data_IF_475182577714
#
_entry.id   IF_475182577714
#
_cell.length_a   1.000
_cell.length_b   1.000
_cell.length_c   1.000
_cell.angle_alpha   90.00
_cell.angle_beta   90.00
_cell.angle_gamma   90.00
#
_symmetry.space_group_name_H-M   'P 1'
#
loop_
_entity.id
_entity.type
_entity.pdbx_description
1 polymer ?
#
# COMPACT_ATOMS: atom_id res chain seq x y z
N UNK A 1 -40.01 34.26 33.59
CA UNK A 1 -39.05 35.24 33.20
C UNK A 1 -37.94 34.71 33.56
N UNK A 2 -36.77 34.41 32.63
CA UNK A 2 -35.90 33.52 32.92
C UNK A 2 -34.74 34.80 32.04
N UNK A 3 -34.05 35.45 32.92
CA UNK A 3 -32.98 36.74 32.62
C UNK A 3 -31.82 35.90 32.08
N UNK A 4 -31.57 36.07 30.84
CA UNK A 4 -30.34 35.59 29.91
C UNK A 4 -28.90 36.60 30.25
N UNK A 5 -28.67 35.59 31.33
CA UNK A 5 -26.90 36.77 31.84
C UNK A 5 -26.60 36.25 30.73
N UNK A 6 -25.82 37.81 30.20
CA UNK A 6 -25.07 37.84 28.73
C UNK A 6 -23.65 37.15 29.60
N UNK A 7 -23.04 36.13 28.91
CA UNK A 7 -21.67 35.70 29.59
C UNK A 7 -20.43 36.70 29.47
N UNK A 8 -20.28 36.73 30.79
CA UNK A 8 -18.83 37.72 30.91
C UNK A 8 -17.77 37.33 29.84
N UNK A 9 -17.28 38.55 29.18
CA UNK A 9 -15.72 38.36 28.86
C UNK A 9 -15.18 37.83 29.98
N UNK A 10 -15.15 36.79 30.12
CA UNK A 10 -14.11 36.25 31.35
C UNK A 10 -12.29 36.81 31.17
N UNK A 11 -12.42 37.74 31.24
CA UNK A 11 -10.91 39.12 31.69
C UNK A 11 -10.25 37.96 32.44
N UNK A 12 -9.79 37.36 33.10
CA UNK A 12 -8.68 36.57 33.96
C UNK A 12 -7.88 35.84 33.91
N UNK A 13 -6.72 35.33 34.60
CA UNK A 13 -5.88 34.25 34.49
C UNK A 13 -6.09 32.63 34.05
N UNK A 14 -7.77 32.44 34.05
CA UNK A 14 -8.02 31.20 33.50
C UNK A 14 -8.95 31.50 32.26
N UNK A 15 -8.55 32.55 31.59
CA UNK A 15 -9.45 32.22 30.15
C UNK A 15 -8.74 31.49 29.19
N UNK A 16 -9.79 30.63 28.49
CA UNK A 16 -8.75 29.44 28.09
C UNK A 16 -8.49 29.62 26.71
N UNK A 17 -7.94 31.07 25.91
CA UNK A 17 -6.70 31.66 25.27
C UNK A 17 -5.35 31.26 26.33
N UNK A 18 -5.35 31.51 27.37
CA UNK A 18 -4.23 31.20 28.34
C UNK A 18 -4.36 29.82 28.58
N UNK A 19 -3.29 28.89 28.45
CA UNK A 19 -2.91 27.90 29.14
C UNK A 19 -2.33 27.89 30.38
N UNK A 20 -2.12 26.77 31.45
CA UNK A 20 -2.51 27.20 32.82
C UNK A 20 -1.03 28.08 33.66
N UNK A 21 -0.38 28.41 32.81
CA UNK A 21 1.13 28.87 33.30
C UNK A 21 1.41 30.16 32.80
N UNK A 22 0.36 31.24 32.27
CA UNK A 22 0.58 32.44 31.93
C UNK A 22 1.06 32.87 30.48
N UNK A 23 2.04 32.16 30.09
CA UNK A 23 2.39 32.23 28.74
C UNK A 23 1.55 32.70 27.74
N UNK A 24 1.98 33.44 26.98
CA UNK A 24 1.80 34.15 25.62
C UNK A 24 1.81 32.57 24.48
N UNK A 25 0.82 32.72 24.03
CA UNK A 25 0.87 31.84 22.69
C UNK A 25 1.87 31.79 21.90
N UNK A 26 2.57 32.61 22.07
CA UNK A 26 3.89 33.08 21.02
C UNK A 26 5.58 32.05 21.61
N UNK A 27 5.53 32.31 22.70
CA UNK A 27 6.45 31.56 23.18
C UNK A 27 6.83 29.98 23.24
N UNK A 28 5.80 29.38 22.82
CA UNK A 28 5.74 27.83 22.69
C UNK A 28 5.99 27.23 21.29
N UNK A 29 6.12 28.41 20.60
CA UNK A 29 6.10 27.68 18.80
C UNK A 29 6.94 28.74 17.75
N UNK A 30 8.00 29.38 18.22
CA UNK A 30 9.35 30.15 17.98
C UNK A 30 9.21 31.27 17.13
N UNK A 31 8.50 31.01 16.04
CA UNK A 31 8.94 31.87 15.14
C UNK A 31 7.27 33.09 14.63
N UNK A 32 7.98 34.11 15.26
CA UNK A 32 6.43 35.25 14.90
C UNK A 32 6.96 35.43 13.42
N UNK A 33 8.21 35.56 12.76
CA UNK A 33 8.75 35.35 11.67
C UNK A 33 8.36 34.81 10.33
N UNK A 34 8.49 33.54 11.05
CA UNK A 34 7.79 32.61 9.68
C UNK A 34 6.48 32.64 9.83
N UNK A 35 5.34 32.77 10.48
CA UNK A 35 4.09 32.56 10.78
C UNK A 35 4.08 33.88 9.93
N UNK A 36 4.45 35.28 10.79
CA UNK A 36 4.60 36.49 9.63
C UNK A 36 4.40 36.34 8.28
N UNK A 37 5.46 35.99 7.76
CA UNK A 37 5.99 35.20 6.20
C UNK A 37 4.74 34.77 5.67
N UNK A 38 4.42 33.44 6.15
CA UNK A 38 3.36 32.57 5.35
C UNK A 38 1.74 33.60 5.99
N UNK A 39 1.56 33.93 6.68
CA UNK A 39 0.03 34.58 6.54
C UNK A 39 0.27 36.13 5.96
N UNK A 40 1.33 36.41 5.28
CA UNK A 40 1.17 37.87 4.87
C UNK A 40 1.59 38.97 5.46
N UNK A 41 1.76 38.75 6.74
CA UNK A 41 1.54 40.02 7.95
C UNK A 41 2.93 40.01 8.40
N UNK A 42 2.76 41.46 8.96
CA UNK A 42 4.08 41.93 9.77
C UNK A 42 4.55 41.12 11.13
N UNK A 43 5.91 40.73 11.60
CA UNK A 43 5.86 39.94 12.93
C UNK A 43 4.99 40.73 14.07
N UNK A 44 5.21 41.82 14.05
CA UNK A 44 4.49 43.22 15.23
C UNK A 44 3.03 42.50 15.20
N UNK A 45 2.28 42.34 14.13
CA UNK A 45 1.32 41.95 14.29
C UNK A 45 0.46 40.15 14.71
N UNK A 46 1.44 39.72 14.18
CA UNK A 46 1.38 38.03 14.77
C UNK A 46 1.96 38.38 16.64
N UNK A 47 3.28 39.19 16.83
CA UNK A 47 3.12 39.24 18.35
C UNK A 47 2.25 39.93 19.23
N UNK A 48 1.44 40.14 18.84
CA UNK A 48 -0.28 41.49 18.95
C UNK A 48 -1.36 40.63 19.25
N UNK A 49 -1.23 39.35 18.33
CA UNK A 49 -2.47 38.28 18.52
C UNK A 49 -2.33 37.59 19.76
N UNK A 50 -3.50 38.21 20.49
CA UNK A 50 -4.55 37.04 21.54
C UNK A 50 -5.21 35.94 20.74
N UNK A 51 -5.53 35.83 19.83
CA UNK A 51 -6.00 35.07 19.10
C UNK A 51 -5.91 35.19 17.67
N UNK A 52 -6.05 34.01 16.98
CA UNK A 52 -5.19 33.89 15.55
C UNK A 52 -6.40 34.23 15.02
N UNK A 53 -6.55 34.99 13.96
CA UNK A 53 -7.47 35.69 13.07
C UNK A 53 -8.24 34.13 11.83
N UNK A 54 -9.39 34.11 12.06
CA UNK A 54 -9.83 33.05 11.18
C UNK A 54 -9.08 32.65 9.99
N UNK A 55 -9.35 33.77 8.88
CA UNK A 55 -8.36 33.74 7.44
C UNK A 55 -7.25 33.17 7.91
N UNK A 56 -6.58 33.24 8.88
CA UNK A 56 -5.10 32.91 9.01
C UNK A 56 -5.09 31.54 9.75
N UNK A 57 -6.14 30.98 10.28
CA UNK A 57 -5.92 29.56 10.98
C UNK A 57 -5.92 28.59 10.57
N UNK A 58 -5.84 27.91 9.26
CA UNK A 58 -5.47 27.19 8.38
C UNK A 58 -3.95 27.09 8.19
N UNK A 59 -3.24 28.04 7.92
CA UNK A 59 -2.04 28.45 7.50
C UNK A 59 -1.14 28.17 8.71
N UNK A 60 -1.66 28.45 9.74
CA UNK A 60 -1.11 28.31 11.17
C UNK A 60 -1.34 27.23 11.54
N UNK A 61 -2.40 26.51 11.10
CA UNK A 61 -2.34 25.24 11.76
C UNK A 61 -1.57 24.24 10.93
N UNK A 62 -1.41 24.74 9.85
CA UNK A 62 -0.40 23.42 8.96
C UNK A 62 1.06 23.83 9.04
N UNK A 63 1.67 25.11 9.62
CA UNK A 63 2.45 25.60 9.50
C UNK A 63 2.98 24.67 11.04
N UNK A 64 2.01 24.73 12.08
CA UNK A 64 2.08 24.22 13.68
C UNK A 64 1.43 22.60 13.79
N UNK A 65 1.60 22.15 12.39
CA UNK A 65 1.05 20.63 12.58
C UNK A 65 -0.01 20.28 13.84
N UNK A 66 -1.11 21.36 13.95
CA UNK A 66 -1.91 21.45 15.33
C UNK A 66 -3.32 21.62 14.71
N UNK A 67 -4.45 20.95 14.97
CA UNK A 67 -5.59 20.91 14.50
C UNK A 67 -6.15 22.31 14.72
N UNK A 68 -7.03 22.88 13.65
CA UNK A 68 -7.21 24.23 14.32
C UNK A 68 -8.65 24.40 15.19
N UNK A 69 -8.97 23.53 15.50
CA UNK A 69 -9.84 23.49 17.12
C UNK A 69 -8.85 23.93 18.42
N UNK A 70 -7.54 23.03 18.02
CA UNK A 70 -6.59 23.45 19.51
C UNK A 70 -6.08 24.97 19.07
N UNK A 71 -6.19 25.31 18.35
CA UNK A 71 -5.78 26.86 18.21
C UNK A 71 -7.37 28.07 18.50
N UNK A 72 -8.36 27.67 18.18
CA UNK A 72 -9.46 28.49 18.39
C UNK A 72 -10.96 27.56 18.60
N UNK A 73 -11.09 27.09 20.29
CA UNK A 73 -11.86 26.40 20.52
C UNK A 73 -13.29 26.82 20.40
N UNK A 74 -13.47 28.33 20.20
CA UNK A 74 -14.49 28.79 20.11
C UNK A 74 -15.24 28.43 18.65
N UNK A 75 -14.52 28.36 17.89
CA UNK A 75 -15.10 28.09 16.31
C UNK A 75 -15.68 26.66 16.60
N UNK A 76 -14.55 25.67 16.77
CA UNK A 76 -15.52 24.67 17.52
C UNK A 76 -16.89 24.90 18.03
N UNK A 77 -16.58 25.44 18.77
CA UNK A 77 -18.37 25.80 19.68
C UNK A 77 -19.48 26.29 18.56
N UNK A 78 -18.96 27.27 18.13
CA UNK A 78 -20.07 28.04 17.41
C UNK A 78 -20.14 27.11 16.17
N UNK A 79 -19.37 26.14 15.47
CA UNK A 79 -19.72 25.12 14.34
C UNK A 79 -20.73 24.26 15.12
N UNK A 80 -20.31 23.27 16.29
CA UNK A 80 -21.43 22.93 16.98
C UNK A 80 -23.03 23.46 17.51
N UNK A 81 -23.35 25.15 18.09
CA UNK A 81 -24.13 25.61 18.32
C UNK A 81 -24.93 25.66 16.83
N UNK A 82 -24.47 26.00 15.99
CA UNK A 82 -24.85 26.04 14.43
C UNK A 82 -25.43 24.18 13.84
N UNK A 83 -25.06 23.04 14.65
CA UNK A 83 -24.88 21.89 14.22
C UNK A 83 -26.75 21.69 15.22
N UNK A 84 -26.74 22.45 16.24
CA UNK A 84 -27.66 22.55 17.41
C UNK A 84 -28.92 23.47 16.26
N UNK A 85 -28.85 24.32 15.17
CA UNK A 85 -29.73 24.92 13.95
C UNK A 85 -29.94 24.40 12.67
N UNK A 86 -29.38 22.59 13.15
CA UNK A 86 -29.49 22.09 12.15
C UNK A 86 -31.34 21.45 11.51
N UNK A 87 -31.65 21.45 10.85
CA UNK A 87 -33.35 21.52 10.91
C UNK A 87 -33.47 20.11 10.87
N UNK A 88 -34.69 19.07 11.68
CA UNK A 88 -34.65 17.76 11.86
C UNK A 88 -34.15 16.70 10.47
N UNK A 89 -35.23 17.66 9.49
CA UNK A 89 -35.13 17.07 8.10
C UNK A 89 -33.97 17.11 7.49
N UNK A 90 -32.80 17.87 7.73
CA UNK A 90 -31.31 17.61 7.55
C UNK A 90 -31.10 16.81 7.65
N UNK A 91 -30.99 16.75 9.37
CA UNK A 91 -29.81 15.84 10.24
C UNK A 91 -30.65 14.27 10.00
N UNK A 92 -31.84 13.87 9.41
CA UNK A 92 -32.64 13.10 9.30
C UNK A 92 -32.00 12.23 7.75
N UNK A 93 -31.74 13.82 6.37
CA UNK A 93 -30.94 13.54 5.51
C UNK A 93 -29.66 12.53 5.37
N UNK A 94 -28.72 13.40 6.14
CA UNK A 94 -27.56 13.37 6.48
C UNK A 94 -27.54 11.45 7.22
N UNK A 95 -28.06 11.55 7.97
CA UNK A 95 -28.29 10.09 8.69
C UNK A 95 -28.15 9.04 7.34
N UNK A 96 -29.47 9.12 6.78
CA UNK A 96 -29.86 8.47 5.91
C UNK A 96 -27.95 8.12 4.80
N UNK A 97 -27.66 9.39 4.38
CA UNK A 97 -26.57 9.56 3.26
C UNK A 97 -25.31 8.48 4.04
N UNK A 98 -25.48 8.73 5.68
CA UNK A 98 -24.16 7.61 6.27
C UNK A 98 -24.61 6.56 6.44
N UNK A 99 -26.14 6.15 6.45
CA UNK A 99 -26.27 4.59 6.82
C UNK A 99 -25.71 4.35 5.13
N UNK A 100 -26.50 4.75 4.10
CA UNK A 100 -26.34 3.83 2.58
C UNK A 100 -24.62 4.11 2.47
N UNK A 101 -23.81 4.79 3.01
CA UNK A 101 -22.32 4.30 3.07
C UNK A 101 -21.71 3.34 3.87
N UNK A 102 -22.23 2.94 5.08
CA UNK A 102 -22.26 1.98 5.42
C UNK A 102 -22.44 0.65 4.77
N UNK A 103 -24.11 0.63 4.37
CA UNK A 103 -24.55 -0.47 3.38
C UNK A 103 -23.37 -1.16 2.49
N UNK A 104 -22.86 0.17 1.52
CA UNK A 104 -21.95 -0.33 0.32
C UNK A 104 -20.33 -0.87 1.12
N UNK A 105 -20.33 0.17 2.27
CA UNK A 105 -18.74 -0.77 2.32
C UNK A 105 -18.87 -2.19 3.13
N UNK A 106 -19.73 -2.12 3.81
CA UNK A 106 -20.05 -3.54 4.40
C UNK A 106 -20.15 -4.89 3.15
N UNK A 107 -20.96 -4.24 2.18
CA UNK A 107 -21.44 -5.37 0.60
C UNK A 107 -19.91 -5.28 0.16
N UNK A 108 -18.90 -4.19 0.36
CA UNK A 108 -17.94 -4.51 -0.70
C UNK A 108 -16.83 -5.35 0.58
N UNK A 109 -16.98 -5.15 1.78
CA UNK A 109 -16.41 -6.31 2.96
C UNK A 109 -16.67 -7.99 2.45
N UNK A 110 -17.88 -7.69 2.52
CA UNK A 110 -18.38 -9.10 1.98
C UNK A 110 -18.21 -9.22 0.51
N UNK A 111 -18.07 -8.89 -0.28
CA UNK A 111 -17.68 -9.47 -1.78
C UNK A 111 -15.97 -9.61 -1.44
N UNK A 112 -15.20 -9.03 -0.90
CA UNK A 112 -14.36 -9.16 -0.54
C UNK A 112 -13.57 -10.42 0.10
N UNK A 113 -14.19 -10.74 1.48
CA UNK A 113 -14.12 -12.00 2.02
C UNK A 113 -14.85 -13.37 1.59
N UNK A 114 -15.65 -13.33 0.51
CA UNK A 114 -16.35 -14.47 -0.05
C UNK A 114 -15.03 -14.46 -1.51
N UNK A 115 -13.84 -13.56 -1.91
CA UNK A 115 -13.39 -13.66 -2.92
C UNK A 115 -11.94 -14.41 -2.14
N UNK A 116 -11.70 -13.29 -0.71
CA UNK A 116 -10.76 -14.75 -0.05
C UNK A 116 -11.14 -16.44 -0.01
N UNK A 117 -11.93 -16.13 0.50
CA UNK A 117 -12.67 -18.05 0.36
C UNK A 117 -12.82 -18.30 -0.42
N UNK A 118 -13.21 -17.71 -2.26
CA UNK A 118 -12.53 -18.78 -3.34
C UNK A 118 -11.41 -18.98 -3.67
N UNK A 119 -10.56 -18.10 -3.09
CA UNK A 119 -8.71 -17.76 -3.44
C UNK A 119 -8.07 -18.85 -2.53
N UNK A 120 -8.71 -19.11 -1.26
CA UNK A 120 -8.02 -20.25 -0.13
C UNK A 120 -8.40 -21.54 -0.68
N UNK A 121 -9.70 -21.96 -1.07
CA UNK A 121 -10.02 -22.89 -1.74
C UNK A 121 -9.29 -23.46 -2.95
N UNK A 122 -9.22 -22.29 -4.00
CA UNK A 122 -7.90 -22.66 -5.07
C UNK A 122 -7.06 -22.98 -4.67
N UNK A 123 -6.22 -22.68 -3.87
CA UNK A 123 -4.91 -22.83 -3.12
C UNK A 123 -5.01 -23.98 -3.12
N UNK A 124 -5.74 -24.65 -1.70
CA UNK A 124 -6.06 -26.00 -1.66
C UNK A 124 -5.79 -26.89 -2.98
N UNK A 125 -6.60 -26.53 -3.94
CA UNK A 125 -7.28 -27.56 -4.85
C UNK A 125 -5.04 -27.48 -6.00
N UNK A 126 -4.77 -26.34 -5.87
CA UNK A 126 -3.48 -26.72 -6.62
C UNK A 126 -2.72 -26.94 -5.87
N UNK A 127 -2.71 -27.27 -5.11
CA UNK A 127 -1.97 -27.88 -3.82
C UNK A 127 -1.78 -29.26 -3.84
N UNK A 128 -3.49 -30.14 -4.13
CA UNK A 128 -3.70 -31.32 -4.14
C UNK A 128 -3.47 -31.81 -5.51
N UNK A 129 -3.31 -30.76 -6.83
CA UNK A 129 -2.46 -31.39 -7.78
C UNK A 129 -1.27 -31.61 -7.96
N UNK A 130 -1.01 -30.39 -7.29
CA UNK A 130 0.84 -30.54 -7.33
C UNK A 130 1.38 -31.83 -6.68
N UNK A 131 0.38 -32.05 -5.31
CA UNK A 131 1.28 -33.46 -5.12
C UNK A 131 0.27 -35.10 -5.64
N UNK A 132 -0.52 -35.02 -6.18
CA UNK A 132 -1.03 -36.03 -7.18
C UNK A 132 0.19 -35.95 -8.35
N UNK A 133 0.64 -34.72 -9.03
CA UNK A 133 1.68 -34.76 -9.72
C UNK A 133 3.26 -35.51 -9.46
N UNK A 134 3.42 -35.32 -8.14
CA UNK A 134 4.68 -35.67 -7.55
C UNK A 134 4.75 -37.10 -7.12
N UNK A 135 3.24 -37.96 -6.74
CA UNK A 135 2.84 -38.78 -6.62
C UNK A 135 3.26 -39.71 -7.81
N UNK A 136 2.60 -39.13 -9.00
CA UNK A 136 2.62 -39.56 -10.15
C UNK A 136 4.29 -39.53 -10.82
N UNK A 137 5.06 -39.05 -10.63
CA UNK A 137 6.93 -38.86 -10.85
C UNK A 137 7.12 -39.72 -10.10
N UNK A 138 7.26 -40.11 -8.67
CA UNK A 138 7.65 -40.80 -8.22
C UNK A 138 7.16 -42.46 -8.61
N UNK A 139 5.95 -42.54 -8.66
CA UNK A 139 5.70 -43.87 -9.34
C UNK A 139 6.15 -43.88 -10.64
N UNK A 140 6.50 -42.93 -11.51
CA UNK A 140 7.25 -43.17 -13.02
C UNK A 140 8.43 -43.21 -12.70
N UNK A 141 9.25 -42.47 -11.94
CA UNK A 141 10.49 -43.09 -11.24
C UNK A 141 11.32 -44.30 -10.86
N UNK A 142 10.62 -44.81 -10.28
CA UNK A 142 10.12 -46.45 -9.38
C UNK A 142 10.29 -47.40 -10.78
N UNK A 143 8.99 -46.96 -10.90
CA UNK A 143 8.93 -48.08 -12.76
C UNK A 143 10.09 -48.30 -13.31
N UNK A 144 10.86 -46.82 -14.11
CA UNK A 144 12.20 -46.70 -15.07
C UNK A 144 12.96 -47.42 -13.93
N UNK A 145 12.99 -47.35 -12.74
CA UNK A 145 14.24 -48.13 -11.88
C UNK A 145 13.63 -49.64 -11.74
N UNK A 146 12.61 -49.99 -11.36
CA UNK A 146 12.39 -51.46 -11.89
C UNK A 146 12.72 -52.34 -13.16
N UNK A 147 12.12 -51.49 -14.31
CA UNK A 147 12.64 -51.85 -15.24
C UNK A 147 14.14 -52.24 -15.74
N UNK A 148 14.81 -51.46 -15.28
CA UNK A 148 16.35 -50.90 -14.92
C UNK A 148 17.10 -52.15 -14.61
N UNK A 149 16.35 -52.37 -13.48
CA UNK A 149 16.72 -53.57 -12.48
C UNK A 149 16.30 -54.94 -13.48
N UNK A 150 15.07 -54.72 -13.72
CA UNK A 150 14.91 -56.24 -14.45
C UNK A 150 15.66 -56.53 -15.88
N UNK A 151 16.07 -55.71 -16.40
CA UNK A 151 16.90 -55.96 -17.54
C UNK A 151 18.22 -56.01 -17.09
N UNK A 152 18.91 -55.56 -16.29
CA UNK A 152 20.22 -55.94 -15.42
C UNK A 152 19.95 -57.25 -15.08
N UNK A 153 19.03 -57.90 -14.35
CA UNK A 153 19.02 -59.08 -14.24
C UNK A 153 18.78 -60.17 -15.30
N UNK A 154 18.23 -59.36 -16.50
CA UNK A 154 18.15 -60.48 -17.78
C UNK A 154 19.62 -60.71 -18.24
N UNK A 155 20.00 -59.08 -18.84
CA UNK A 155 21.98 -59.03 -18.93
C UNK A 155 22.35 -60.04 -18.40
N UNK A 156 22.03 -60.49 -17.24
CA UNK A 156 23.39 -61.55 -16.13
C UNK A 156 22.52 -62.91 -16.58
N UNK A 157 21.75 -63.02 -16.55
CA UNK A 157 21.38 -64.47 -16.98
C UNK A 157 21.49 -64.29 -18.39
N UNK A 158 21.28 -64.41 -19.59
CA UNK A 158 21.68 -64.17 -20.60
C UNK A 158 23.61 -64.27 -21.10
N UNK A 159 24.24 -63.74 -20.21
CA UNK A 159 25.46 -63.68 -20.25
C UNK A 159 26.24 -65.27 -19.35
N UNK A 160 25.42 -65.65 -18.04
CA UNK A 160 25.54 -67.26 -17.90
C UNK A 160 24.98 -68.12 -18.35
N UNK A 161 24.17 -67.99 -19.94
CA UNK A 161 23.84 -69.28 -20.78
C UNK A 161 25.05 -68.91 -21.82
N UNK A 162 25.53 -68.39 -21.95
CA UNK A 162 26.59 -67.30 -23.01
C UNK A 162 26.05 -67.22 -24.24
N UNK A 163 24.92 -66.25 -24.25
CA UNK A 163 24.66 -65.72 -25.21
C UNK A 163 25.01 -64.77 -25.36
N UNK A 164 24.83 -63.86 -26.91
CA UNK A 164 25.44 -62.50 -26.89
C UNK A 164 24.67 -61.89 -26.38
N UNK A 165 24.94 -60.61 -25.40
CA UNK A 165 24.03 -59.98 -25.04
C UNK A 165 23.58 -58.82 -26.28
N UNK A 166 22.25 -58.35 -26.79
CA UNK A 166 22.69 -57.50 -27.63
C UNK A 166 22.59 -56.11 -26.80
N UNK A 167 23.53 -54.66 -26.91
CA UNK A 167 23.72 -53.64 -26.96
C UNK A 167 22.33 -52.49 -27.42
N UNK A 168 21.32 -52.94 -26.38
CA UNK A 168 20.03 -51.59 -26.88
C UNK A 168 20.58 -50.83 -25.90
N UNK A 169 21.64 -49.70 -26.64
CA UNK A 169 21.53 -47.96 -26.40
C UNK A 169 20.55 -47.39 -26.42
N UNK A 170 19.24 -47.78 -25.35
CA UNK A 170 18.21 -46.68 -25.84
C UNK A 170 18.84 -45.43 -25.64
N UNK A 171 18.63 -44.70 -27.01
CA UNK A 171 18.48 -43.12 -26.71
C UNK A 171 16.92 -42.73 -26.34
N UNK A 172 17.23 -42.77 -24.91
CA UNK A 172 16.34 -41.72 -24.87
C UNK A 172 17.40 -40.07 -24.74
N UNK A 173 16.23 -40.05 -26.17
CA UNK A 173 16.68 -38.58 -26.72
C UNK A 173 15.37 -38.17 -25.60
N UNK A 174 16.73 -37.01 -24.56
CA UNK A 174 15.55 -36.33 -23.62
C UNK A 174 14.69 -35.60 -24.49
N UNK A 175 13.61 -35.30 -24.14
CA UNK A 175 12.50 -34.19 -24.92
C UNK A 175 13.00 -32.57 -25.03
N UNK A 176 13.45 -32.92 -26.34
CA UNK A 176 13.81 -31.30 -27.44
C UNK A 176 13.52 -30.40 -26.51
N UNK A 177 13.90 -29.20 -24.96
CA UNK A 177 13.42 -28.35 -24.91
C UNK A 177 14.01 -27.52 -26.03
N UNK A 178 13.99 -27.07 -27.41
CA UNK A 178 14.47 -26.08 -27.43
C UNK A 178 13.48 -25.13 -27.24
N UNK A 179 13.72 -23.29 -27.07
CA UNK A 179 12.46 -23.18 -27.31
C UNK A 179 12.10 -22.62 -28.50
N UNK A 180 10.67 -22.28 -28.85
CA UNK A 180 10.40 -22.13 -30.21
C UNK A 180 11.36 -20.68 -30.71
N UNK A 181 11.84 -20.29 -31.84
CA UNK A 181 12.55 -19.76 -32.47
C UNK A 181 11.41 -18.29 -32.36
N UNK A 182 11.78 -17.21 -31.83
CA UNK A 182 11.31 -15.93 -31.61
C UNK A 182 10.81 -15.56 -33.47
N UNK A 183 9.27 -15.66 -33.26
CA UNK A 183 8.20 -15.82 -34.26
C UNK A 183 8.64 -13.89 -34.65
N UNK A 184 9.13 -13.63 -35.89
CA UNK A 184 9.49 -12.02 -36.18
C UNK A 184 8.00 -11.67 -36.02
N UNK A 185 8.09 -10.22 -36.01
CA UNK A 185 6.72 -9.36 -35.66
C UNK A 185 6.44 -9.38 -37.01
N UNK A 186 5.08 -9.79 -37.43
CA UNK A 186 4.38 -9.36 -38.07
C UNK A 186 3.76 -7.90 -38.57
N UNK A 187 4.91 -6.89 -38.71
CA UNK A 187 5.02 -5.18 -38.52
C UNK A 187 3.72 -4.87 -39.71
N UNK A 188 2.69 -4.55 -39.41
CA UNK A 188 1.84 -4.02 -40.44
C UNK A 188 1.89 -2.43 -39.78
N UNK A 189 2.70 -1.37 -41.04
CA UNK A 189 2.08 -0.12 -40.87
C UNK A 189 2.91 1.23 -39.63
N UNK A 190 3.32 1.70 -40.55
CA UNK A 190 3.49 3.33 -39.99
C UNK A 190 4.03 3.48 -38.45
N UNK A 191 4.69 4.46 -38.53
CA UNK A 191 5.08 5.97 -38.66
C UNK A 191 6.81 6.18 -38.46
N UNK A 192 6.97 6.67 -38.73
CA UNK A 192 8.31 7.77 -38.42
C UNK A 192 8.31 8.73 -37.74
N UNK A 193 9.18 9.12 -36.56
CA UNK A 193 9.80 10.14 -36.95
C UNK A 193 11.16 9.90 -36.19
N UNK A 194 12.22 10.45 -37.18
CA UNK A 194 13.41 11.27 -36.55
C UNK A 194 14.12 11.56 -35.44
N UNK A 195 15.53 10.65 -35.67
CA UNK A 195 16.40 11.60 -34.84
C UNK A 195 17.09 12.04 -33.69
N UNK A 196 17.76 11.26 -32.84
CA UNK A 196 18.67 11.82 -31.67
C UNK A 196 19.52 11.51 -31.55
N UNK A 197 20.74 11.31 -31.18
CA UNK A 197 21.90 11.28 -30.44
C UNK A 197 21.93 10.44 -29.25
N UNK A 198 22.91 9.63 -29.94
CA UNK A 198 24.16 9.25 -29.27
C UNK A 198 25.25 9.81 -27.54
N UNK A 199 25.06 8.77 -26.72
CA UNK A 199 26.17 9.35 -25.66
C UNK A 199 26.42 7.38 -25.24
N UNK A 200 27.72 7.37 -25.72
CA UNK A 200 28.52 6.53 -25.04
C UNK A 200 28.51 6.62 -23.50
N UNK A 201 27.92 5.26 -22.42
CA UNK A 201 28.84 5.31 -20.84
C UNK A 201 28.76 3.94 -20.52
N UNK A 202 29.36 3.14 -20.69
CA UNK A 202 30.00 2.28 -20.09
C UNK A 202 30.42 2.81 -18.37
N UNK A 203 30.07 2.24 -17.33
CA UNK A 203 30.82 2.22 -16.23
C UNK A 203 31.09 0.87 -15.31
N UNK A 204 32.49 1.06 -15.11
CA UNK A 204 33.27 -0.30 -14.70
C UNK A 204 32.98 -0.77 -13.71
N UNK A 205 33.23 -1.90 -13.20
CA UNK A 205 33.17 -3.29 -12.54
C UNK A 205 33.82 -2.56 -10.83
N UNK A 206 33.76 -2.43 -9.69
CA UNK A 206 33.63 -2.57 -8.40
C UNK A 206 34.48 -3.92 -7.71
N UNK A 207 35.66 -3.57 -8.16
CA UNK A 207 36.48 -4.71 -6.82
C UNK A 207 36.61 -4.83 -5.53
N UNK A 208 36.33 -5.97 -4.83
CA UNK A 208 35.95 -6.06 -3.26
C UNK A 208 37.42 -6.03 -2.82
N UNK A 209 37.63 -5.32 -1.76
CA UNK A 209 38.51 -5.17 -0.94
C UNK A 209 39.13 -7.19 0.07
N UNK A 210 40.33 -7.13 0.07
CA UNK A 210 40.83 -8.71 0.78
C UNK A 210 40.97 -8.08 2.26
N UNK A 211 40.38 -8.34 3.00
CA UNK A 211 40.70 -8.24 4.75
C UNK A 211 42.24 -9.13 4.84
N UNK A 212 42.78 -8.56 5.46
CA UNK A 212 44.10 -8.94 6.54
C UNK A 212 43.36 -9.23 7.56
#
# INVERSE_FOLDING_TARGET
>A
MATVQHGQHSRGPFAPWRRPYGQRFIRHWGDCSRIAAACGVTAQAVSQWKRVPERHLLIVAGLLSTTPERLRPDIAQRKLMTSTSMHPSDAAAALALLNSQTERAVSELEDLYLATQKATANLHLARSHVEEANLSYEQARMAVRRSRAAMARARRRMREAGMTIPDFAVDVQPPDHSPPPPSAPQGIGGVKPTGGQDVDRIPPQRVSPRNS
#
